data_IF_029699337382
#
_entry.id   IF_029699337382
#
_cell.length_a   1.000
_cell.length_b   1.000
_cell.length_c   1.000
_cell.angle_alpha   90.00
_cell.angle_beta   90.00
_cell.angle_gamma   90.00
#
_symmetry.space_group_name_H-M   'P 1'
#
loop_
_entity.id
_entity.type
_entity.pdbx_description
1 polymer ?
#
# COMPACT_ATOMS: atom_id res chain seq x y z
N UNK A 1 -13.15 30.66 -8.62
CA UNK A 1 -12.79 30.46 -7.42
C UNK A 1 -12.51 28.70 -7.44
N UNK A 2 -11.69 28.25 -7.62
CA UNK A 2 -11.55 26.30 -7.45
C UNK A 2 -11.78 26.23 -6.39
N UNK A 3 -12.42 25.13 -6.12
CA UNK A 3 -13.21 24.61 -5.08
C UNK A 3 -11.84 23.75 -4.07
N UNK A 4 -12.20 24.91 -2.69
CA UNK A 4 -10.98 23.93 -1.91
C UNK A 4 -11.40 22.80 -1.62
N UNK A 5 -10.77 21.93 -0.93
CA UNK A 5 -11.63 20.34 -0.48
C UNK A 5 -10.55 20.40 0.56
N UNK A 6 -11.67 19.98 2.03
CA UNK A 6 -11.07 20.15 3.23
C UNK A 6 -10.99 18.62 3.79
N UNK A 7 -9.76 18.50 4.14
CA UNK A 7 -9.35 17.09 4.75
C UNK A 7 -8.88 17.05 6.55
N UNK A 8 -9.51 15.78 6.97
CA UNK A 8 -9.04 15.40 7.93
C UNK A 8 -8.83 13.83 7.85
N UNK A 9 -7.36 13.89 9.20
CA UNK A 9 -6.73 12.82 9.34
C UNK A 9 -6.74 12.37 10.95
N UNK A 10 -7.22 11.10 10.70
CA UNK A 10 -7.17 10.14 11.68
C UNK A 10 -6.17 9.58 12.02
N UNK A 11 -5.22 9.63 13.10
CA UNK A 11 -3.97 8.54 13.34
C UNK A 11 -2.65 9.62 12.71
N UNK A 12 -2.13 10.40 13.70
CA UNK A 12 -0.82 11.83 13.67
C UNK A 12 0.52 10.88 13.72
N UNK A 13 0.26 9.40 13.52
CA UNK A 13 1.52 8.79 13.45
C UNK A 13 2.59 9.32 12.21
N UNK A 14 3.92 8.65 11.73
CA UNK A 14 4.69 9.03 10.57
C UNK A 14 4.07 9.10 9.56
N UNK A 15 2.93 8.21 9.26
CA UNK A 15 2.45 8.33 7.88
C UNK A 15 1.21 9.63 7.68
N UNK A 16 0.75 9.87 8.88
CA UNK A 16 -0.45 10.71 8.95
C UNK A 16 -0.08 12.03 8.68
N UNK A 17 1.26 12.32 9.15
CA UNK A 17 2.37 13.65 9.62
C UNK A 17 2.68 13.66 8.26
N UNK A 18 2.85 12.48 7.17
CA UNK A 18 3.03 12.47 5.77
C UNK A 18 2.18 13.37 4.47
N UNK A 19 0.61 12.86 4.96
CA UNK A 19 -0.72 13.11 4.68
C UNK A 19 -0.91 14.71 5.23
N UNK A 20 -0.72 15.40 6.02
CA UNK A 20 -0.77 16.40 6.44
C UNK A 20 -0.04 16.65 5.81
N UNK A 21 1.37 17.03 5.48
CA UNK A 21 2.33 17.73 4.51
C UNK A 21 1.92 17.88 3.18
N UNK A 22 1.75 17.01 2.71
CA UNK A 22 0.72 16.54 1.65
C UNK A 22 0.08 17.88 0.95
N UNK A 23 -0.77 17.47 1.78
CA UNK A 23 -2.20 18.31 1.63
C UNK A 23 -2.37 20.08 1.58
N UNK A 24 -1.21 19.91 2.94
CA UNK A 24 -1.10 21.49 3.07
C UNK A 24 -0.10 21.57 1.96
N UNK A 25 0.76 21.28 1.05
CA UNK A 25 1.73 21.53 -0.11
C UNK A 25 0.57 21.73 -1.06
N UNK A 26 -0.72 21.27 -1.17
CA UNK A 26 -1.87 21.16 -2.13
C UNK A 26 -2.64 22.79 -2.26
N UNK A 27 -2.39 23.46 -3.40
CA UNK A 27 -3.30 24.65 -3.60
C UNK A 27 -4.79 24.39 -3.69
N UNK A 28 -5.31 23.36 -3.74
CA UNK A 28 -6.62 22.66 -3.46
C UNK A 28 -7.08 22.57 -2.68
N UNK A 29 -6.00 22.02 -1.04
CA UNK A 29 -6.34 21.19 -0.34
C UNK A 29 -6.11 22.04 1.35
N UNK A 30 -7.35 21.35 1.82
CA UNK A 30 -6.66 22.49 3.84
C UNK A 30 -6.68 20.95 4.41
N UNK A 31 -5.77 20.92 5.03
CA UNK A 31 -5.86 20.28 6.40
C UNK A 31 -6.65 21.28 7.54
N UNK A 32 -7.80 20.93 8.03
CA UNK A 32 -8.78 21.26 8.67
C UNK A 32 -9.16 21.06 10.30
N UNK A 33 -9.06 19.02 10.21
CA UNK A 33 -9.39 19.06 11.27
C UNK A 33 -8.66 17.20 11.55
N UNK A 34 -8.07 16.74 13.24
CA UNK A 34 -7.74 15.79 13.01
C UNK A 34 -7.98 14.93 14.14
N UNK A 35 -7.51 13.68 14.66
CA UNK A 35 -7.98 12.83 15.48
C UNK A 35 -6.97 11.94 15.96
N UNK A 36 -6.30 11.64 16.98
CA UNK A 36 -5.54 10.57 17.39
C UNK A 36 -5.45 10.60 18.59
N UNK A 37 -5.39 9.02 19.47
CA UNK A 37 -6.13 8.53 21.06
C UNK A 37 -4.69 9.71 21.84
N UNK A 38 -3.63 10.08 20.96
CA UNK A 38 -2.38 10.70 21.55
C UNK A 38 -2.67 12.11 21.48
N UNK A 39 -3.51 12.96 22.33
CA UNK A 39 -3.54 14.32 22.30
C UNK A 39 -2.43 15.31 21.83
N UNK A 40 -1.54 14.43 21.98
CA UNK A 40 -0.14 15.34 21.84
C UNK A 40 0.10 15.47 21.11
N UNK A 41 0.06 14.87 19.87
CA UNK A 41 0.17 14.89 18.23
C UNK A 41 -0.74 15.50 17.84
N UNK A 42 -1.91 16.19 18.12
CA UNK A 42 -2.29 17.13 17.55
C UNK A 42 -2.32 18.50 17.83
N UNK A 43 -1.86 19.07 16.66
CA UNK A 43 -1.30 20.65 16.59
C UNK A 43 -2.32 21.34 17.12
N UNK A 44 -1.83 22.29 17.72
CA UNK A 44 -2.94 23.41 19.07
C UNK A 44 -3.82 24.00 18.19
N UNK A 45 -3.49 23.91 16.64
CA UNK A 45 -4.72 24.82 15.87
C UNK A 45 -5.72 24.23 15.88
N UNK A 46 -5.70 22.81 16.38
CA UNK A 46 -7.02 21.92 16.06
C UNK A 46 -7.37 21.65 17.73
N UNK A 47 -9.01 21.33 17.20
CA UNK A 47 -9.96 20.73 18.41
C UNK A 47 -9.68 19.67 19.08
N UNK A 48 -9.37 19.46 19.60
CA UNK A 48 -9.15 18.07 20.24
C UNK A 48 -9.98 17.60 20.57
N UNK A 49 -11.07 16.52 20.32
CA UNK A 49 -12.07 16.24 20.07
C UNK A 49 -11.73 14.69 21.31
N UNK A 50 -12.93 14.54 22.03
CA UNK A 50 -13.15 13.42 23.37
C UNK A 50 -12.64 12.16 22.64
N UNK A 51 -13.65 12.03 22.11
CA UNK A 51 -13.59 10.76 21.37
C UNK A 51 -14.09 10.45 19.54
N UNK A 52 -13.35 9.44 18.91
CA UNK A 52 -13.95 9.27 17.39
C UNK A 52 -15.37 9.95 16.96
N UNK A 53 -16.58 9.50 17.60
CA UNK A 53 -17.82 9.87 17.42
C UNK A 53 -17.89 11.44 17.31
N UNK A 54 -17.02 11.90 18.21
CA UNK A 54 -16.99 13.81 18.51
C UNK A 54 -16.59 14.05 17.25
N UNK A 55 -15.38 13.53 17.07
CA UNK A 55 -14.63 13.78 15.85
C UNK A 55 -15.36 13.59 14.94
N UNK A 56 -16.12 12.37 14.37
CA UNK A 56 -17.28 12.74 13.44
C UNK A 56 -18.16 13.25 13.26
N UNK A 57 -18.84 13.39 14.27
CA UNK A 57 -20.00 14.59 14.44
C UNK A 57 -19.76 16.43 13.93
N UNK A 58 -18.36 16.37 14.54
CA UNK A 58 -17.97 17.57 14.69
C UNK A 58 -16.89 17.86 12.66
N UNK A 59 -16.20 17.25 12.61
CA UNK A 59 -15.76 17.57 11.48
C UNK A 59 -16.20 18.14 10.24
N UNK A 60 -15.91 18.93 9.93
CA UNK A 60 -15.81 20.18 8.72
C UNK A 60 -15.18 19.55 7.42
N UNK A 61 -14.60 18.50 7.42
CA UNK A 61 -13.93 17.70 6.60
C UNK A 61 -14.81 16.90 5.49
N UNK A 62 -14.40 17.46 4.27
CA UNK A 62 -15.23 16.22 3.12
C UNK A 62 -14.00 15.13 2.52
N UNK A 63 -13.43 15.22 3.05
CA UNK A 63 -12.25 14.04 3.18
C UNK A 63 -11.73 13.08 4.67
N UNK A 64 -11.59 12.32 4.42
CA UNK A 64 -10.99 11.60 5.78
C UNK A 64 -9.87 10.42 5.58
N UNK A 65 -8.60 10.58 5.67
CA UNK A 65 -7.48 10.42 5.88
C UNK A 65 -7.38 9.21 7.16
N UNK A 66 -7.40 7.94 6.59
CA UNK A 66 -7.57 6.92 8.00
C UNK A 66 -5.70 6.19 7.56
N UNK A 67 -5.02 6.82 8.98
CA UNK A 67 -3.44 6.29 9.18
C UNK A 67 -2.92 5.97 10.07
N UNK A 68 -3.91 4.81 10.43
CA UNK A 68 -3.78 4.00 11.73
C UNK A 68 -3.08 2.67 11.35
N UNK A 69 -3.51 1.93 12.92
CA UNK A 69 -3.06 0.43 12.76
C UNK A 69 -4.14 -0.47 11.89
N UNK A 70 -3.31 -0.99 11.13
CA UNK A 70 -4.24 -1.99 9.80
C UNK A 70 -5.59 -2.62 10.04
N UNK A 71 -5.96 -3.02 12.00
CA UNK A 71 -7.31 -3.53 11.96
C UNK A 71 -8.13 -2.20 12.24
N UNK A 72 -7.45 -1.07 12.08
CA UNK A 72 -8.65 -0.11 12.47
C UNK A 72 -9.01 0.42 11.43
N UNK A 73 -8.62 -0.21 10.21
CA UNK A 73 -9.02 0.78 8.92
C UNK A 73 -10.51 0.40 8.54
N UNK A 74 -11.15 -0.62 8.81
CA UNK A 74 -12.60 -0.98 8.54
C UNK A 74 -12.96 0.38 9.28
N UNK A 75 -13.34 -0.09 10.48
CA UNK A 75 -14.00 0.32 11.46
C UNK A 75 -14.36 2.32 11.33
N UNK A 76 -12.68 2.94 10.87
CA UNK A 76 -13.28 4.58 11.23
C UNK A 76 -13.02 4.49 9.50
N UNK A 77 -13.03 3.74 8.46
CA UNK A 77 -13.62 4.35 6.96
C UNK A 77 -15.31 4.05 6.98
N UNK A 78 -15.12 3.00 7.59
CA UNK A 78 -16.98 2.84 7.90
C UNK A 78 -17.72 4.13 8.55
N UNK A 79 -17.21 4.70 9.73
CA UNK A 79 -17.94 5.72 10.28
C UNK A 79 -17.73 6.99 9.40
N UNK A 80 -16.49 7.04 8.51
CA UNK A 80 -16.17 8.44 7.92
C UNK A 80 -17.63 8.14 6.64
N UNK A 81 -17.71 7.46 5.90
CA UNK A 81 -19.17 7.04 4.68
C UNK A 81 -19.93 7.35 5.24
N UNK A 82 -20.62 6.58 6.37
CA UNK A 82 -21.87 6.43 7.19
C UNK A 82 -22.14 8.10 7.41
N UNK A 83 -20.84 8.92 7.95
CA UNK A 83 -20.54 10.52 8.34
C UNK A 83 -20.65 11.15 6.81
N UNK A 84 -20.76 10.49 5.50
CA UNK A 84 -20.95 11.40 4.07
C UNK A 84 -19.42 11.61 4.15
N UNK A 85 -18.79 11.27 4.38
CA UNK A 85 -17.02 12.02 3.55
C UNK A 85 -16.87 11.16 2.60
N UNK A 86 -15.82 11.19 1.94
CA UNK A 86 -15.20 10.34 0.98
C UNK A 86 -13.93 9.98 1.79
N UNK A 87 -13.22 8.97 1.79
CA UNK A 87 -12.11 8.12 2.64
C UNK A 87 -10.81 8.07 1.70
N UNK A 88 -9.64 8.28 2.14
CA UNK A 88 -8.40 7.66 1.81
C UNK A 88 -8.30 6.58 3.12
N UNK A 89 -7.88 5.52 2.55
CA UNK A 89 -7.36 4.41 3.21
C UNK A 89 -5.85 4.02 3.06
N UNK A 90 -5.49 4.38 4.31
CA UNK A 90 -3.09 3.48 3.96
C UNK A 90 -3.66 2.01 3.57
N UNK A 91 -2.65 1.22 3.26
CA UNK A 91 -2.75 0.23 3.32
C UNK A 91 -1.89 -0.39 4.16
N UNK A 92 -2.75 -1.95 4.07
CA UNK A 92 -3.49 -2.37 3.39
C UNK A 92 -4.68 -1.37 3.46
N UNK A 93 -5.62 -1.52 2.63
CA UNK A 93 -7.23 -1.16 2.19
C UNK A 93 -7.84 -1.61 4.32
N UNK A 94 -7.40 -2.89 4.19
CA UNK A 94 -8.46 -3.79 5.33
C UNK A 94 -7.64 -4.89 5.96
N UNK A 95 -7.66 -5.78 6.50
CA UNK A 95 -7.31 -6.98 6.82
C UNK A 95 -7.82 -8.11 6.66
N UNK A 96 -9.17 -8.05 5.64
CA UNK A 96 -10.29 -9.08 5.46
C UNK A 96 -11.00 -8.35 4.25
N UNK A 97 -11.00 -9.02 3.06
CA UNK A 97 -11.70 -8.88 1.96
C UNK A 97 -13.29 -8.59 2.04
N UNK A 98 -13.86 -9.21 2.63
CA UNK A 98 -15.07 -8.75 3.28
C UNK A 98 -15.46 -7.61 3.44
N UNK A 99 -14.56 -7.24 4.72
CA UNK A 99 -14.50 -5.34 5.13
C UNK A 99 -14.46 -4.38 3.75
N UNK A 100 -13.35 -4.98 3.07
CA UNK A 100 -13.45 -4.16 1.88
C UNK A 100 -15.14 -3.80 1.11
N UNK A 101 -15.54 -5.18 0.94
CA UNK A 101 -16.63 -5.04 0.07
C UNK A 101 -17.35 -4.55 0.96
N UNK A 102 -17.68 -4.35 2.12
CA UNK A 102 -18.85 -4.03 3.18
C UNK A 102 -18.62 -2.15 2.89
N UNK A 103 -17.26 -1.63 3.00
CA UNK A 103 -16.82 -0.02 2.62
C UNK A 103 -17.33 -0.09 0.98
N UNK A 104 -16.98 -0.68 -0.20
CA UNK A 104 -17.64 -0.40 -1.44
C UNK A 104 -19.23 -0.04 -1.45
N UNK A 105 -19.67 -1.29 -0.74
CA UNK A 105 -21.07 -1.27 -0.94
C UNK A 105 -21.66 0.47 -0.08
N UNK A 106 -21.12 0.81 1.07
CA UNK A 106 -21.42 1.70 1.70
C UNK A 106 -21.28 3.09 1.09
N UNK A 107 -19.79 2.90 0.35
CA UNK A 107 -19.34 4.00 -0.37
C UNK A 107 -19.97 4.29 -1.75
N UNK A 108 -20.87 3.02 -2.14
CA UNK A 108 -22.08 3.66 -3.78
C UNK A 108 -23.33 3.28 -3.17
N UNK A 109 -23.62 3.54 -2.21
CA UNK A 109 -24.82 3.83 -2.10
C UNK A 109 -24.64 5.33 -1.29
N UNK A 110 -23.88 5.95 -0.84
CA UNK A 110 -23.51 7.13 -0.19
C UNK A 110 -23.05 8.54 -1.02
N UNK A 111 -22.78 7.47 -2.45
CA UNK A 111 -21.66 8.63 -3.68
C UNK A 111 -20.92 8.67 -3.21
N UNK A 112 -20.23 8.21 -2.60
CA UNK A 112 -18.36 8.56 -2.04
C UNK A 112 -17.59 7.48 -2.32
N UNK A 113 -16.04 8.02 -2.83
CA UNK A 113 -15.42 7.83 -2.84
C UNK A 113 -14.52 7.29 -1.79
N UNK A 114 -13.67 5.66 -2.34
CA UNK A 114 -12.61 5.41 -1.85
C UNK A 114 -11.19 5.13 -2.42
N UNK A 115 -10.41 6.03 -1.79
CA UNK A 115 -9.14 5.87 -2.54
C UNK A 115 -7.57 4.97 -1.55
N UNK A 116 -7.37 4.15 -2.21
CA UNK A 116 -6.25 3.23 -1.64
C UNK A 116 -4.86 3.79 -1.76
N UNK A 117 -4.30 3.60 -0.77
CA UNK A 117 -3.09 4.36 -0.70
C UNK A 117 -1.70 3.38 -1.45
N UNK A 118 -1.72 3.46 -2.52
CA UNK A 118 -0.42 2.41 -3.41
C UNK A 118 0.37 3.45 -4.18
N UNK A 119 1.17 4.18 -2.94
CA UNK A 119 1.74 5.47 -3.51
C UNK A 119 3.36 4.25 -4.97
N UNK A 120 3.45 3.02 -4.66
CA UNK A 120 4.32 2.85 -5.75
C UNK A 120 4.34 2.60 -7.28
N UNK A 121 3.00 2.84 -7.67
CA UNK A 121 2.11 3.03 -8.69
C UNK A 121 3.08 4.22 -9.46
N UNK A 122 2.95 5.29 -9.06
CA UNK A 122 2.91 6.30 -9.08
C UNK A 122 4.76 6.72 -9.44
N UNK A 123 5.72 5.63 -9.21
CA UNK A 123 7.09 5.49 -9.89
C UNK A 123 7.40 5.13 -11.29
N UNK A 124 8.69 6.39 -11.59
CA UNK A 124 8.44 6.52 -12.79
C UNK A 124 8.86 4.65 -13.61
N UNK A 125 9.63 3.94 -13.00
CA UNK A 125 9.94 2.83 -13.48
C UNK A 125 8.16 1.53 -13.28
N UNK A 126 7.72 2.04 -12.40
CA UNK A 126 6.34 1.50 -12.26
C UNK A 126 5.65 1.56 -13.36
N UNK A 127 5.57 2.60 -13.74
CA UNK A 127 4.32 3.34 -15.12
C UNK A 127 4.98 3.21 -15.95
N UNK A 128 6.96 2.92 -16.43
CA UNK A 128 7.13 2.39 -17.65
C UNK A 128 6.74 0.73 -18.02
N UNK A 129 6.97 0.01 -17.08
CA UNK A 129 6.80 -1.05 -16.65
C UNK A 129 5.32 -1.68 -16.66
N UNK A 130 4.56 -0.89 -16.30
CA UNK A 130 3.12 -0.81 -16.86
C UNK A 130 2.62 -0.94 -18.27
N UNK A 131 3.31 0.72 -19.03
CA UNK A 131 3.31 0.50 -20.26
C UNK A 131 3.95 -0.25 -21.20
N UNK A 132 4.95 -1.49 -20.30
CA UNK A 132 5.58 -2.48 -21.27
C UNK A 132 4.33 -3.33 -21.76
N UNK A 133 3.79 -3.63 -20.46
CA UNK A 133 3.37 -4.97 -20.20
C UNK A 133 1.60 -5.14 -21.37
N UNK A 134 0.84 -3.39 -21.05
CA UNK A 134 0.01 -2.97 -21.73
C UNK A 134 -0.05 -2.92 -23.18
N UNK A 135 1.03 -2.00 -23.42
CA UNK A 135 1.01 -2.81 -25.02
C UNK A 135 1.52 -4.46 -25.65
N UNK A 136 1.81 -4.87 -24.66
CA UNK A 136 2.47 -6.06 -25.52
C UNK A 136 3.39 -6.32 -26.08
N UNK A 137 4.32 -5.78 -25.47
CA UNK A 137 6.22 -4.85 -25.92
C UNK A 137 6.45 -6.44 -25.86
N UNK A 138 6.06 -7.24 -24.80
CA UNK A 138 7.00 -8.14 -23.93
C UNK A 138 6.98 -9.33 -24.97
N UNK A 139 5.54 -9.59 -25.36
CA UNK A 139 4.96 -11.03 -26.20
C UNK A 139 4.54 -11.74 -25.04
N UNK A 140 4.20 -12.97 -25.24
CA UNK A 140 4.01 -13.94 -23.95
C UNK A 140 5.09 -13.61 -22.91
N UNK A 141 4.24 -13.95 -21.80
CA UNK A 141 5.39 -13.85 -20.64
C UNK A 141 5.09 -14.86 -20.46
N UNK A 142 6.88 -15.71 -19.90
CA UNK A 142 6.99 -17.11 -19.70
C UNK A 142 6.89 -17.25 -18.25
N UNK A 143 7.80 -16.84 -17.26
CA UNK A 143 7.73 -16.43 -16.36
C UNK A 143 8.03 -15.25 -15.64
N UNK A 144 7.64 -14.89 -14.09
CA UNK A 144 7.82 -13.38 -13.61
C UNK A 144 8.20 -13.88 -12.24
N UNK A 145 9.03 -13.56 -11.58
CA UNK A 145 9.59 -13.31 -10.48
C UNK A 145 10.16 -12.34 -9.22
N UNK A 146 9.33 -12.27 -8.01
CA UNK A 146 9.34 -11.26 -7.34
C UNK A 146 10.09 -11.50 -5.89
N UNK A 147 10.94 -10.71 -5.44
CA UNK A 147 11.68 -10.81 -4.44
C UNK A 147 11.73 -9.85 -3.89
N UNK A 148 11.58 -9.43 -2.69
CA UNK A 148 11.06 -8.64 -1.43
C UNK A 148 11.67 -9.23 -0.37
N UNK A 149 12.96 -8.37 -0.09
CA UNK A 149 14.30 -8.63 1.22
C UNK A 149 14.60 -7.12 1.99
N UNK A 150 13.47 -7.26 3.03
CA UNK A 150 13.86 -6.31 4.20
C UNK A 150 14.34 -6.10 5.45
N UNK A 151 14.89 -5.41 5.90
CA UNK A 151 15.02 -5.66 7.21
C UNK A 151 13.72 -4.61 8.26
N UNK A 152 13.47 -5.68 9.12
CA UNK A 152 12.28 -5.15 10.13
C UNK A 152 12.94 -6.18 11.26
N UNK A 153 13.74 -5.53 12.58
CA UNK A 153 14.58 -6.08 13.64
C UNK A 153 13.49 -5.49 14.66
N UNK A 154 14.25 -5.81 16.03
CA UNK A 154 13.59 -4.64 17.71
C UNK A 154 13.37 -3.33 17.34
N UNK A 155 14.39 -2.33 16.35
CA UNK A 155 14.12 -1.07 15.91
C UNK A 155 12.79 -0.84 15.60
N UNK A 156 12.02 -2.49 14.79
CA UNK A 156 10.21 -1.68 14.20
C UNK A 156 9.99 -2.58 15.33
N UNK A 157 10.18 -3.71 15.64
CA UNK A 157 8.84 -4.69 16.20
C UNK A 157 9.51 -4.42 18.01
N UNK A 158 8.96 -2.99 18.65
CA UNK A 158 9.40 -2.44 19.93
C UNK A 158 8.06 -3.25 20.37
N UNK A 159 8.18 -3.58 21.79
CA UNK A 159 7.21 -3.73 22.83
C UNK A 159 6.42 -2.98 22.85
N UNK A 160 5.03 -3.45 23.36
CA UNK A 160 3.63 -2.51 22.94
C UNK A 160 3.79 -1.10 22.01
N UNK A 161 4.21 -1.94 20.67
CA UNK A 161 3.66 -1.19 19.65
C UNK A 161 2.53 -2.70 18.49
N UNK A 162 1.58 -1.95 17.81
CA UNK A 162 0.96 -2.39 17.56
C UNK A 162 1.35 -3.38 16.38
N UNK A 163 2.85 -3.02 15.59
CA UNK A 163 3.51 -4.40 15.18
C UNK A 163 4.06 -5.36 15.37
N UNK A 164 3.88 -6.02 14.54
CA UNK A 164 3.95 -7.78 15.01
C UNK A 164 3.00 -8.44 16.07
N UNK A 165 2.26 -8.13 16.07
CA UNK A 165 0.53 -8.41 16.71
C UNK A 165 -0.21 -9.00 14.98
N UNK A 166 -0.46 -10.15 15.70
CA UNK A 166 -1.53 -10.63 14.28
C UNK A 166 -2.55 -10.29 14.20
N UNK A 167 -3.58 -9.86 15.54
CA UNK A 167 -4.35 -8.44 15.26
C UNK A 167 -4.84 -7.56 14.78
N UNK A 168 -3.85 -6.46 15.06
CA UNK A 168 -3.31 -5.37 14.46
C UNK A 168 -2.85 -5.17 13.03
N UNK A 169 -1.60 -6.18 13.06
CA UNK A 169 -0.23 -5.98 11.86
C UNK A 169 -1.18 -6.72 11.03
N UNK A 170 -1.59 -8.27 11.06
CA UNK A 170 -2.31 -9.26 9.96
C UNK A 170 -0.84 -9.91 9.87
N UNK A 171 0.60 -9.53 8.97
CA UNK A 171 1.66 -9.83 9.03
C UNK A 171 2.53 -9.18 8.08
N UNK A 172 3.78 -9.76 7.30
CA UNK A 172 4.34 -8.68 6.39
C UNK A 172 3.85 -9.11 5.39
N UNK A 173 2.85 -9.54 4.80
CA UNK A 173 2.47 -9.10 3.37
C UNK A 173 1.53 -7.76 3.63
N UNK A 174 1.00 -8.00 4.84
CA UNK A 174 -0.06 -6.90 4.60
C UNK A 174 0.55 -5.58 5.18
N UNK A 175 1.67 -5.42 5.88
CA UNK A 175 2.24 -4.54 6.42
C UNK A 175 3.56 -4.05 5.42
N UNK A 176 4.45 -4.91 5.29
CA UNK A 176 5.90 -4.63 4.28
C UNK A 176 5.50 -4.31 3.19
N UNK A 177 5.02 -5.60 2.62
CA UNK A 177 4.86 -6.04 1.19
C UNK A 177 3.67 -6.15 0.17
N UNK A 178 2.72 -5.49 0.82
CA UNK A 178 1.45 -5.33 0.37
C UNK A 178 1.11 -4.19 -0.74
N UNK A 179 2.95 -3.31 -1.16
CA UNK A 179 3.24 -2.44 -1.85
C UNK A 179 3.12 -3.00 -3.63
N UNK A 180 4.04 -4.60 -2.93
CA UNK A 180 4.51 -5.48 -4.00
C UNK A 180 3.31 -6.20 -4.74
N UNK A 181 2.53 -6.92 -3.74
CA UNK A 181 1.48 -7.59 -4.02
C UNK A 181 0.37 -6.78 -4.86
N UNK A 182 0.44 -5.55 -4.60
CA UNK A 182 -0.38 -4.76 -5.25
C UNK A 182 0.44 -4.81 -6.59
N UNK A 183 1.95 -4.60 -6.87
CA UNK A 183 2.14 -4.17 -8.27
C UNK A 183 2.19 -5.07 -9.15
N UNK A 184 2.07 -6.71 -8.17
CA UNK A 184 1.55 -7.63 -9.20
C UNK A 184 0.26 -8.02 -9.37
N UNK A 185 -0.57 -7.72 -8.89
CA UNK A 185 -1.67 -7.50 -9.45
C UNK A 185 -2.44 -6.36 -10.08
N UNK A 186 -1.75 -4.83 -10.05
CA UNK A 186 -1.45 -4.02 -11.30
C UNK A 186 -1.40 -4.61 -12.28
N UNK A 187 0.33 -5.18 -12.84
CA UNK A 187 0.96 -5.21 -13.66
C UNK A 187 0.06 -6.74 -14.84
N UNK A 188 -0.42 -7.49 -13.79
CA UNK A 188 -0.58 -8.72 -14.83
C UNK A 188 -2.26 -9.29 -13.77
N UNK A 189 -2.72 -8.48 -13.09
CA UNK A 189 -3.89 -9.15 -12.69
C UNK A 189 -4.10 -10.05 -11.86
N UNK A 190 -5.29 -10.39 -11.22
CA UNK A 190 -5.68 -11.67 -9.91
C UNK A 190 -4.92 -12.76 -10.22
N UNK A 191 -4.27 -13.69 -9.57
CA UNK A 191 -2.98 -15.00 -9.19
C UNK A 191 -3.78 -15.31 -9.06
N UNK A 192 -3.62 -17.05 -9.41
CA UNK A 192 -4.46 -18.40 -8.12
C UNK A 192 -2.55 -18.78 -7.51
N UNK A 193 -2.63 -18.91 -6.38
CA UNK A 193 -1.62 -18.85 -5.21
C UNK A 193 -1.24 -20.37 -5.63
N UNK A 194 -0.99 -21.13 -5.36
CA UNK A 194 0.47 -22.15 -4.92
C UNK A 194 1.32 -22.56 -4.07
N UNK A 195 1.23 -23.61 -3.02
CA UNK A 195 2.26 -24.16 -2.48
C UNK A 195 2.72 -23.22 -1.37
N UNK A 196 2.97 -22.28 -0.67
CA UNK A 196 2.78 -21.47 0.11
C UNK A 196 3.44 -21.85 1.07
N UNK A 197 4.89 -21.41 1.53
CA UNK A 197 5.65 -21.86 2.66
C UNK A 197 5.91 -20.90 3.72
N UNK A 198 5.80 -20.99 4.63
CA UNK A 198 6.14 -19.21 6.28
C UNK A 198 7.42 -20.50 6.78
N UNK A 199 7.81 -19.40 7.81
CA UNK A 199 9.06 -19.42 7.81
C UNK A 199 9.44 -18.37 8.81
N UNK A 200 9.53 -18.81 10.39
CA UNK A 200 10.35 -17.27 11.11
C UNK A 200 11.72 -17.55 11.63
N UNK A 201 12.18 -16.91 11.24
CA UNK A 201 13.95 -17.20 11.34
C UNK A 201 14.38 -16.27 13.12
N UNK A 202 14.14 -15.08 12.84
CA UNK A 202 14.87 -14.18 13.69
C UNK A 202 13.65 -13.45 14.66
N UNK A 203 12.37 -13.87 14.15
CA UNK A 203 11.11 -12.90 15.15
C UNK A 203 10.14 -13.74 15.83
N UNK A 204 10.73 -14.82 16.18
CA UNK A 204 9.75 -15.80 17.54
C UNK A 204 9.74 -15.27 18.62
N UNK A 205 10.39 -13.90 19.12
CA UNK A 205 10.26 -13.16 20.78
C UNK A 205 9.66 -12.22 20.59
N UNK A 206 9.26 -11.45 19.39
CA UNK A 206 8.50 -10.27 18.93
C UNK A 206 7.60 -10.25 18.07
N UNK A 207 7.33 -10.77 17.33
CA UNK A 207 5.91 -11.72 16.52
C UNK A 207 5.35 -12.13 16.50
N UNK A 208 4.03 -12.01 16.14
CA UNK A 208 3.00 -13.57 16.35
C UNK A 208 2.81 -14.01 14.70
N UNK A 209 3.41 -13.78 13.88
CA UNK A 209 3.11 -14.59 12.26
C UNK A 209 5.08 -14.81 12.19
N UNK A 210 4.97 -15.50 11.00
CA UNK A 210 6.25 -15.55 10.12
C UNK A 210 6.95 -14.25 9.97
N UNK A 211 8.44 -14.25 9.53
CA UNK A 211 9.44 -13.15 8.99
C UNK A 211 9.64 -13.20 7.65
N UNK A 212 9.08 -14.50 6.71
CA UNK A 212 9.70 -15.08 5.63
C UNK A 212 8.94 -16.33 4.77
N UNK A 213 8.41 -15.74 4.03
CA UNK A 213 7.71 -16.59 3.21
C UNK A 213 8.07 -16.69 1.66
N UNK A 214 7.70 -17.83 0.93
CA UNK A 214 7.85 -17.82 -0.47
C UNK A 214 6.40 -19.01 -1.06
N UNK A 215 6.07 -18.40 -1.91
CA UNK A 215 4.68 -19.10 -2.78
C UNK A 215 4.75 -19.08 -4.14
N UNK A 216 3.93 -19.69 -5.00
CA UNK A 216 4.02 -19.79 -6.57
C UNK A 216 2.61 -19.64 -6.72
N UNK A 217 2.68 -18.76 -8.08
CA UNK A 217 1.62 -18.24 -8.36
C UNK A 217 1.80 -18.41 -9.98
N UNK A 218 -0.13 -18.09 -10.34
CA UNK A 218 0.08 -17.89 -12.10
C UNK A 218 -1.46 -17.89 -12.29
N UNK A 219 -1.62 -17.31 -13.76
CA UNK A 219 -2.83 -16.95 -14.62
C UNK A 219 -3.02 -17.23 -15.95
N UNK A 220 -3.52 -16.35 -16.48
CA UNK A 220 -3.45 -16.78 -18.13
C UNK A 220 -2.63 -15.66 -18.49
N UNK A 221 -2.22 -14.70 -18.17
CA UNK A 221 -0.91 -13.91 -18.49
C UNK A 221 -0.19 -14.05 -17.79
N UNK A 222 0.03 -15.16 -16.51
CA UNK A 222 1.85 -15.60 -16.36
C UNK A 222 1.61 -17.07 -16.05
N UNK A 223 2.13 -18.25 -16.63
CA UNK A 223 1.61 -19.36 -16.76
C UNK A 223 2.75 -19.77 -15.60
N UNK A 224 4.23 -19.27 -15.14
CA UNK A 224 4.97 -19.16 -14.04
C UNK A 224 5.35 -17.92 -13.28
N UNK A 225 4.76 -18.04 -11.77
CA UNK A 225 5.37 -17.20 -10.88
C UNK A 225 5.88 -17.81 -9.56
N UNK A 226 6.60 -16.45 -9.12
CA UNK A 226 6.95 -16.76 -7.81
C UNK A 226 7.10 -15.59 -7.09
N UNK A 227 6.82 -15.79 -5.39
CA UNK A 227 7.02 -14.49 -4.65
C UNK A 227 7.87 -14.95 -3.93
N UNK A 228 8.81 -14.45 -3.53
CA UNK A 228 9.76 -14.88 -1.88
C UNK A 228 9.94 -13.26 -1.12
N UNK A 229 9.69 -13.39 -0.08
CA UNK A 229 9.79 -12.32 0.84
C UNK A 229 10.16 -12.51 1.78
N UNK A 230 10.60 -11.71 2.48
CA UNK A 230 11.76 -11.64 3.85
C UNK A 230 11.82 -10.34 5.27
N UNK A 231 11.69 -10.45 6.22
CA UNK A 231 12.23 -9.02 6.70
C UNK A 231 13.17 -9.67 7.48
N UNK A 232 14.01 -10.55 7.58
CA UNK A 232 15.15 -10.92 8.12
C UNK A 232 16.08 -10.60 7.63
N UNK A 233 16.55 -9.47 6.77
CA UNK A 233 17.32 -9.57 6.38
C UNK A 233 18.40 -8.52 7.04
N UNK A 234 19.81 -8.75 7.91
CA UNK A 234 20.64 -8.45 8.47
C UNK A 234 21.06 -6.37 8.39
N UNK A 235 20.68 -5.81 9.30
CA UNK A 235 20.72 -4.83 9.46
C UNK A 235 20.07 -3.38 8.75
N UNK A 236 19.80 -3.96 7.29
CA UNK A 236 19.66 -2.69 6.43
C UNK A 236 18.17 -3.62 5.03
N UNK A 237 17.72 -2.90 4.39
CA UNK A 237 17.06 -3.83 3.69
C UNK A 237 17.75 -3.89 2.69
N UNK A 238 17.87 -4.80 1.57
CA UNK A 238 18.50 -5.34 0.72
C UNK A 238 18.19 -4.49 -0.68
N UNK A 239 16.90 -5.40 -1.01
CA UNK A 239 16.31 -5.08 -2.54
C UNK A 239 14.58 -5.37 -2.16
N UNK A 240 13.98 -4.65 -3.33
CA UNK A 240 12.73 -5.57 -3.60
C UNK A 240 12.93 -5.55 -5.40
N UNK A 241 12.78 -7.04 -6.46
CA UNK A 241 13.08 -6.72 -7.45
C UNK A 241 11.53 -7.92 -8.32
N UNK A 242 11.63 -7.39 -9.33
CA UNK A 242 10.29 -8.18 -10.48
C UNK A 242 11.40 -8.36 -11.45
N UNK A 243 11.88 -9.53 -11.83
CA UNK A 243 12.08 -10.39 -13.00
C UNK A 243 10.87 -10.77 -14.25
N UNK A 244 11.39 -10.40 -15.10
CA UNK A 244 10.25 -11.06 -16.24
C UNK A 244 11.44 -11.59 -17.50
N UNK A 245 10.72 -12.69 -17.64
CA UNK A 245 11.22 -13.28 -18.82
C UNK A 245 9.70 -14.09 -19.67
N UNK A 246 10.01 -13.56 -21.02
CA UNK A 246 8.97 -13.32 -22.23
C UNK A 246 9.50 -13.60 -23.62
N UNK A 247 8.72 -13.83 -24.33
CA UNK A 247 8.68 -14.25 -25.71
C UNK A 247 9.96 -13.28 -26.13
N UNK A 248 10.04 -11.62 -25.97
CA UNK A 248 10.54 -10.79 -26.46
C UNK A 248 11.18 -9.76 -26.10
N UNK A 249 11.62 -10.72 -25.06
CA UNK A 249 12.33 -9.54 -23.74
C UNK A 249 12.77 -10.49 -22.69
N UNK A 250 13.80 -9.79 -22.22
CA UNK A 250 13.98 -10.11 -20.55
C UNK A 250 14.22 -8.82 -19.80
N UNK A 251 13.51 -8.60 -18.54
CA UNK A 251 13.83 -7.33 -17.84
C UNK A 251 13.96 -7.94 -16.11
N UNK A 252 15.03 -7.07 -15.62
CA UNK A 252 14.24 -6.78 -14.10
C UNK A 252 14.62 -5.12 -13.49
N UNK A 253 13.82 -5.18 -13.19
CA UNK A 253 13.28 -4.21 -11.86
C UNK A 253 13.95 -4.42 -10.90
N UNK A 254 14.49 -3.62 -10.28
CA UNK A 254 14.75 -3.49 -8.65
C UNK A 254 15.30 -2.80 -7.72
N UNK A 255 15.88 -2.85 -6.91
CA UNK A 255 16.60 -1.39 -5.93
C UNK A 255 15.57 -1.33 -4.53
N UNK A 256 15.50 -0.55 -3.83
CA UNK A 256 14.32 -0.56 -2.64
C UNK A 256 12.45 -0.65 -2.92
N UNK A 257 12.43 0.05 -3.76
CA UNK A 257 10.51 -0.38 -3.78
C UNK A 257 10.96 -0.67 -5.29
N UNK A 258 11.61 -1.50 -5.71
CA UNK A 258 11.46 -1.27 -7.91
C UNK A 258 11.68 -0.11 -8.22
N UNK A 259 12.68 0.41 -8.24
CA UNK A 259 12.70 2.19 -8.62
C UNK A 259 13.63 2.18 -9.11
N UNK A 260 14.36 0.89 -10.51
CA UNK A 260 15.65 1.06 -10.76
C UNK A 260 15.07 -0.37 -11.51
N UNK A 261 15.85 0.17 -13.04
CA UNK A 261 15.98 -0.68 -14.18
C UNK A 261 17.39 -1.69 -14.04
N UNK A 262 17.43 -2.66 -13.05
CA UNK A 262 18.97 -3.61 -13.64
C UNK A 262 19.11 -3.84 -14.57
N UNK A 263 17.95 -4.39 -15.78
CA UNK A 263 18.24 -5.18 -17.00
C UNK A 263 17.06 -4.94 -18.06
N UNK A 264 17.50 -5.20 -18.83
CA UNK A 264 16.46 -4.46 -19.71
C UNK A 264 16.81 -4.88 -21.60
N UNK A 265 16.62 -6.04 -22.06
CA UNK A 265 16.90 -6.41 -23.11
C UNK A 265 15.63 -7.03 -23.72
N UNK A 266 15.06 -5.89 -24.91
CA UNK A 266 13.68 -6.23 -25.60
C UNK A 266 13.94 -6.18 -26.79
N UNK A 267 13.86 -6.97 -27.69
CA UNK A 267 13.35 -6.96 -29.74
C UNK A 267 13.05 -5.76 -30.55
N UNK A 268 13.82 -5.16 -30.65
CA UNK A 268 13.79 -4.31 -31.34
C UNK A 268 13.20 -2.61 -30.68
N UNK A 269 13.46 -2.78 -28.98
CA UNK A 269 13.37 -1.81 -28.10
C UNK A 269 14.03 -0.49 -27.71
N UNK A 270 14.74 0.18 -27.60
CA UNK A 270 15.31 0.86 -27.05
C UNK A 270 14.61 1.59 -26.19
N UNK A 271 15.21 1.61 -24.56
CA UNK A 271 14.32 1.83 -23.24
C UNK A 271 14.83 3.63 -23.54
N UNK A 272 13.12 4.14 -22.96
CA UNK A 272 13.70 5.91 -22.47
C UNK A 272 14.59 5.79 -21.86
N UNK A 273 15.08 7.23 -21.67
CA UNK A 273 15.68 7.44 -20.09
C UNK A 273 14.11 7.71 -19.09
N UNK A 274 13.83 7.15 -18.12
CA UNK A 274 13.40 7.65 -17.47
C UNK A 274 13.56 8.78 -16.48
N UNK A 275 12.51 9.62 -15.83
CA UNK A 275 12.58 10.57 -14.77
C UNK A 275 13.34 10.15 -13.72
N UNK A 276 14.39 10.31 -12.93
CA UNK A 276 14.70 9.72 -11.41
C UNK A 276 13.63 9.58 -10.41
N UNK A 277 13.53 8.57 -9.74
CA UNK A 277 12.78 7.81 -9.06
C UNK A 277 12.74 8.49 -7.63
N UNK A 278 12.28 8.91 -6.95
CA UNK A 278 12.11 10.11 -5.33
C UNK A 278 13.07 8.90 -4.53
N UNK A 279 13.96 9.88 -3.52
CA UNK A 279 14.15 8.61 -2.48
C UNK A 279 13.04 7.83 -1.87
N UNK A 280 13.73 7.10 -1.00
CA UNK A 280 12.56 5.70 -0.01
C UNK A 280 12.35 7.04 0.88
N UNK A 281 11.01 6.36 1.66
CA UNK A 281 10.50 7.01 3.11
C UNK A 281 12.03 6.98 3.92
N UNK A 282 12.65 7.65 4.63
CA UNK A 282 13.42 7.54 6.08
C UNK A 282 12.59 7.71 6.96
N UNK A 283 12.64 6.76 7.91
CA UNK A 283 11.99 6.50 9.00
C UNK A 283 13.06 6.31 11.00
N UNK A 284 13.36 7.09 11.56
CA UNK A 284 13.91 6.20 12.65
C UNK A 284 14.17 4.70 13.16
N UNK A 285 15.01 3.97 12.37
CA UNK A 285 15.35 2.73 12.80
C UNK A 285 15.13 1.55 11.20
N UNK A 286 14.27 2.30 10.70
CA UNK A 286 14.06 1.76 9.12
C UNK A 286 14.19 2.25 8.01
N UNK A 287 13.99 2.02 6.62
CA UNK A 287 13.67 2.42 5.31
C UNK A 287 12.55 1.91 4.68
N UNK A 288 11.49 2.83 4.14
CA UNK A 288 10.18 2.54 3.87
C UNK A 288 10.08 1.97 2.25
N UNK A 289 8.81 2.45 1.69
CA UNK A 289 8.58 2.08 0.19
C UNK A 289 9.02 3.89 -0.34
N UNK A 290 8.16 4.05 -1.92
CA UNK A 290 8.08 5.44 -2.37
C UNK A 290 8.11 6.95 -1.37
N UNK A 291 8.28 7.39 -2.32
CA UNK A 291 7.79 8.77 -1.30
C UNK A 291 6.53 9.48 -2.28
N UNK A 292 5.89 9.19 -2.95
CA UNK A 292 4.68 9.83 -4.22
C UNK A 292 3.32 9.79 -3.17
N UNK A 293 2.81 10.37 -2.04
CA UNK A 293 1.63 10.78 -1.59
C UNK A 293 1.50 11.37 -2.41
N UNK A 294 2.12 12.74 -2.52
CA UNK A 294 1.37 13.95 -3.12
C UNK A 294 0.58 13.62 -4.96
N UNK A 295 0.95 12.54 -5.17
CA UNK A 295 0.07 12.29 -6.49
C UNK A 295 -0.86 11.51 -6.21
N UNK A 296 -1.16 10.74 -4.36
CA UNK A 296 -2.54 10.49 -4.44
C UNK A 296 -3.19 11.30 -3.97
N UNK A 297 -2.71 12.28 -3.43
CA UNK A 297 -3.40 13.67 -3.09
C UNK A 297 -4.16 14.28 -4.36
N UNK A 298 -3.07 14.35 -5.08
CA UNK A 298 -3.40 15.06 -6.66
C UNK A 298 -4.85 14.41 -7.01
N UNK A 299 -4.76 13.11 -7.06
CA UNK A 299 -5.56 11.71 -7.66
C UNK A 299 -6.78 12.08 -7.38
N UNK A 300 -7.10 12.23 -5.59
CA UNK A 300 -8.32 12.54 -5.18
C UNK A 300 -8.75 13.74 -5.16
N UNK A 301 -8.24 14.77 -5.55
CA UNK A 301 -8.87 16.34 -6.28
C UNK A 301 -9.37 16.34 -7.31
N UNK A 302 -8.35 15.44 -8.42
CA UNK A 302 -8.61 16.03 -9.55
C UNK A 302 -9.66 14.89 -10.18
N UNK A 303 -9.92 13.48 -9.52
CA UNK A 303 -11.16 12.57 -9.31
C UNK A 303 -12.49 13.66 -8.70
N UNK A 304 -12.59 14.06 -7.59
CA UNK A 304 -13.47 14.92 -7.11
C UNK A 304 -13.88 16.29 -7.77
N UNK A 305 -12.80 16.98 -8.40
CA UNK A 305 -13.38 17.49 -9.20
C UNK A 305 -13.83 17.30 -10.92
N UNK A 306 -13.99 15.90 -10.38
CA UNK A 306 -14.24 15.05 -12.21
C UNK A 306 -13.35 15.35 -13.09
N UNK A 307 -12.10 15.40 -12.87
CA UNK A 307 -11.18 15.49 -14.13
C UNK A 307 -10.22 14.31 -14.27
N UNK A 308 -10.38 13.01 -13.43
CA UNK A 308 -9.93 12.02 -13.17
C UNK A 308 -10.41 10.96 -12.46
N UNK A 309 -10.59 9.21 -12.74
CA UNK A 309 -10.61 8.48 -12.01
C UNK A 309 -9.96 8.16 -10.89
N UNK A 310 -10.42 7.70 -10.02
CA UNK A 310 -9.34 7.07 -9.05
C UNK A 310 -8.27 5.84 -9.31
N UNK A 311 -7.14 6.11 -9.49
CA UNK A 311 -6.06 5.51 -10.00
C UNK A 311 -5.55 4.21 -9.25
N UNK A 312 -6.02 3.99 -8.19
CA UNK A 312 -6.23 3.25 -6.83
C UNK A 312 -7.63 2.92 -6.29
N UNK A 313 -8.54 2.59 -6.78
CA UNK A 313 -9.88 2.10 -6.32
C UNK A 313 -10.03 1.45 -5.48
N UNK A 314 -11.17 1.26 -5.05
CA UNK A 314 -11.03 0.06 -3.45
C UNK A 314 -11.30 -1.36 -4.59
N UNK A 315 -11.77 -1.50 -5.82
CA UNK A 315 -11.70 -2.79 -6.42
C UNK A 315 -9.96 -3.11 -6.58
N UNK A 316 -9.28 -2.59 -6.51
CA UNK A 316 -8.40 -2.90 -6.48
C UNK A 316 -7.59 -2.84 -5.21
N UNK A 317 -8.02 -2.62 -4.48
CA UNK A 317 -7.92 -2.91 -2.78
C UNK A 317 -8.41 -4.42 -2.75
N UNK A 318 -9.39 -4.37 -2.93
CA UNK A 318 -9.67 -5.44 -2.60
C UNK A 318 -9.24 -7.24 -3.24
N UNK A 319 -8.78 -6.66 -4.24
CA UNK A 319 -8.32 -7.76 -5.14
C UNK A 319 -6.69 -7.95 -4.08
N UNK A 320 -5.93 -7.01 -3.95
CA UNK A 320 -4.73 -6.95 -3.05
C UNK A 320 -5.09 -8.15 -1.52
N UNK A 321 -5.77 -7.43 -0.87
CA UNK A 321 -6.30 -8.31 0.27
C UNK A 321 -6.71 -9.59 -0.03
N UNK A 322 -7.52 -9.98 -1.12
CA UNK A 322 -7.88 -11.50 -1.76
C UNK A 322 -6.73 -12.09 -1.82
N UNK A 323 -5.55 -11.86 -2.98
CA UNK A 323 -4.56 -12.06 -2.74
C UNK A 323 -3.54 -12.78 -1.82
N UNK A 324 -3.46 -11.80 -0.61
CA UNK A 324 -2.79 -11.85 0.73
C UNK A 324 -3.70 -12.93 1.18
N UNK A 325 -5.08 -13.13 1.61
CA UNK A 325 -5.87 -13.86 2.25
C UNK A 325 -5.47 -15.13 1.36
N UNK A 326 -5.33 -15.42 0.06
CA UNK A 326 -5.04 -16.44 -0.15
C UNK A 326 -3.65 -17.33 -0.45
N UNK A 327 -2.72 -16.62 0.06
CA UNK A 327 -1.64 -16.69 0.80
C UNK A 327 -1.68 -17.47 2.08
N UNK A 328 -2.83 -16.54 2.83
CA UNK A 328 -2.56 -16.77 4.29
C UNK A 328 -3.80 -18.02 4.53
N UNK A 329 -4.22 -18.47 3.98
CA UNK A 329 -5.61 -19.52 4.08
C UNK A 329 -4.52 -20.98 4.75
N UNK A 330 -3.51 -21.25 3.66
CA UNK A 330 -2.61 -22.24 4.20
C UNK A 330 -1.38 -21.86 5.09
N UNK A 331 -1.36 -20.54 5.91
CA UNK A 331 -0.41 -20.42 7.37
C UNK A 331 -0.75 -21.10 8.98
N UNK A 332 0.11 -21.95 8.69
CA UNK A 332 0.00 -22.33 10.02
C UNK A 332 0.54 -22.20 11.38
N UNK A 333 -0.42 -20.97 12.06
CA UNK A 333 0.67 -20.27 13.00
C UNK A 333 1.39 -21.31 14.30
N UNK A 334 0.75 -22.52 14.34
CA UNK A 334 1.49 -23.29 15.63
C UNK A 334 2.99 -23.54 15.65
N UNK A 335 3.29 -22.85 14.14
CA UNK A 335 5.38 -23.33 13.91
C UNK A 335 5.83 -22.00 14.21
N UNK A 336 5.15 -20.76 14.90
CA UNK A 336 5.69 -19.39 14.91
C UNK A 336 5.76 -19.18 16.52
#
# INVERSE_FOLDING_TARGET
MESQWNFGIIGLGRIGMRHAKEIEAHSNAQWVDAFDLDYQKIPATFKKHPDINRFFDESTANIIHVCTPNASHFELAQQALLHNKHVVIEKPITLESQHARILQKIARSNQKHIFCVMQNRYSPVSQWLKNLIDQGTLGNIYSVHVNCAWNRDDRYYQPNNWHGSLELDGGPLYTQFSHFVDLLFWLFGSVQIQDPSFFNHNHKHNTEFEDSGIFHFHNSKVPQGSFHYTTSVFDANFKSSIEIIAENGTLEVSGQYMNEVQYCHIRNYQMPELPASPAPNLYPGYQGSASNHHFVIQNVIDTLMGKSSPDTPIEDGISVVEIIENVYLKRNLNFF
#
